data_IF_065608988899
#
_entry.id   IF_065608988899
#
_cell.length_a   1.000
_cell.length_b   1.000
_cell.length_c   1.000
_cell.angle_alpha   90.00
_cell.angle_beta   90.00
_cell.angle_gamma   90.00
#
_symmetry.space_group_name_H-M   'P 1'
#
loop_
_entity.id
_entity.type
_entity.pdbx_description
1 polymer ?
#
# COMPACT_ATOMS: atom_id res chain seq x y z
N UNK A 1 38.58 -4.08 -18.95
CA UNK A 1 38.02 -3.12 -18.12
C UNK A 1 38.65 -3.29 -17.14
N UNK A 2 38.86 -2.10 -16.29
CA UNK A 2 38.90 -2.24 -14.66
C UNK A 2 37.15 -2.37 -14.32
N UNK A 3 36.80 -3.48 -13.80
CA UNK A 3 35.94 -3.23 -12.58
C UNK A 3 35.80 -2.54 -11.41
N UNK A 4 35.97 -1.33 -11.27
CA UNK A 4 36.04 -0.31 -9.95
C UNK A 4 34.96 -0.72 -9.18
N UNK A 5 35.28 -1.67 -8.49
CA UNK A 5 33.80 -2.44 -7.33
C UNK A 5 33.71 -0.71 -6.14
N UNK A 6 32.24 -0.90 -6.51
CA UNK A 6 31.60 0.28 -5.27
C UNK A 6 32.09 -0.02 -3.92
N UNK A 7 32.50 0.88 -3.37
CA UNK A 7 32.61 0.61 -1.63
C UNK A 7 31.15 0.87 -0.82
N UNK A 8 31.41 0.25 0.24
CA UNK A 8 29.92 0.36 1.11
C UNK A 8 29.71 1.64 1.21
N UNK A 9 30.71 2.76 1.34
CA UNK A 9 30.14 4.49 1.37
C UNK A 9 30.01 4.94 -0.06
N UNK A 10 30.65 4.57 -0.96
CA UNK A 10 29.90 4.28 -2.61
C UNK A 10 28.38 4.20 -2.75
N UNK A 11 28.13 2.82 -2.31
CA UNK A 11 26.60 2.61 -2.17
C UNK A 11 25.74 3.16 -1.33
N UNK A 12 26.44 3.58 0.04
CA UNK A 12 25.37 4.21 0.68
C UNK A 12 25.35 5.73 0.18
N UNK A 13 26.42 6.00 -0.21
CA UNK A 13 25.93 7.78 -1.02
C UNK A 13 24.92 7.49 -2.35
N UNK A 14 24.98 6.87 -3.38
CA UNK A 14 24.60 5.91 -4.38
C UNK A 14 23.18 5.86 -3.70
N UNK A 15 22.68 4.90 -2.63
CA UNK A 15 21.56 5.12 -2.21
C UNK A 15 20.87 6.21 -1.15
N UNK A 16 21.47 7.03 -1.00
CA UNK A 16 21.28 8.58 -0.22
C UNK A 16 20.93 9.73 -1.52
N UNK A 17 21.38 9.66 -2.88
CA UNK A 17 21.39 10.26 -4.11
C UNK A 17 20.09 9.42 -4.93
N UNK A 18 19.71 8.54 -4.45
CA UNK A 18 18.36 7.54 -4.96
C UNK A 18 16.75 7.84 -3.91
N UNK A 19 17.64 7.89 -2.78
CA UNK A 19 16.71 8.81 -1.42
C UNK A 19 16.92 9.53 -1.08
N UNK A 20 16.73 11.11 -1.39
CA UNK A 20 17.64 12.67 -0.60
C UNK A 20 16.04 12.27 0.60
N UNK A 21 15.28 11.82 0.67
CA UNK A 21 14.57 11.92 2.24
C UNK A 21 14.88 11.04 2.91
N UNK A 22 15.25 10.21 2.34
CA UNK A 22 15.96 9.06 3.55
C UNK A 22 16.88 9.48 4.52
N UNK A 23 16.16 10.28 6.01
CA UNK A 23 16.71 10.23 7.13
C UNK A 23 16.91 9.14 7.90
N UNK A 24 18.25 8.83 8.02
CA UNK A 24 18.40 7.37 9.52
C UNK A 24 18.15 8.28 10.56
N UNK A 25 18.04 8.95 11.33
CA UNK A 25 18.10 9.92 12.67
C UNK A 25 16.44 9.94 13.02
N UNK A 26 15.59 9.28 11.90
CA UNK A 26 14.19 9.26 11.56
C UNK A 26 13.97 7.45 11.47
N UNK A 27 14.46 6.73 11.85
CA UNK A 27 14.16 5.61 12.26
C UNK A 27 13.16 4.84 13.15
N UNK A 28 12.38 4.53 12.87
CA UNK A 28 11.22 4.31 13.98
C UNK A 28 11.94 3.04 15.00
N UNK A 29 11.36 3.88 16.11
CA UNK A 29 11.94 3.11 17.38
C UNK A 29 10.84 1.85 17.97
N UNK A 30 11.68 0.81 17.66
CA UNK A 30 10.78 -0.43 18.21
C UNK A 30 10.55 -1.05 19.31
N UNK A 31 9.64 -0.67 20.33
CA UNK A 31 10.35 -1.64 21.42
C UNK A 31 8.57 -2.51 21.60
N UNK A 32 9.58 -4.03 21.62
CA UNK A 32 8.26 -4.96 21.96
C UNK A 32 8.34 -5.38 23.57
N UNK A 33 7.69 -4.50 24.05
CA UNK A 33 7.58 -4.14 25.33
C UNK A 33 6.12 -3.96 25.62
N UNK A 34 5.87 -2.59 24.47
CA UNK A 34 4.48 -1.57 24.22
C UNK A 34 3.55 -3.10 23.86
N UNK A 35 2.24 -2.54 24.28
CA UNK A 35 1.32 -3.58 23.54
C UNK A 35 1.34 -3.88 22.45
N UNK A 36 0.65 -5.03 21.82
CA UNK A 36 0.95 -5.14 19.91
C UNK A 36 -0.33 -4.69 19.20
N UNK A 37 -1.20 -3.60 19.68
CA UNK A 37 -2.23 -2.65 19.54
C UNK A 37 -2.17 -1.71 20.39
N UNK A 38 -2.26 -0.31 20.11
CA UNK A 38 -2.39 0.83 20.81
C UNK A 38 -3.65 0.88 21.83
N UNK A 39 -4.78 0.73 20.87
CA UNK A 39 -6.10 0.68 21.30
C UNK A 39 -6.85 -0.31 21.84
N UNK A 40 -6.16 -1.62 21.52
CA UNK A 40 -6.19 -3.22 22.23
C UNK A 40 -5.22 -3.53 23.13
N UNK A 41 -5.54 -2.93 24.71
CA UNK A 41 -4.19 -2.92 25.86
C UNK A 41 -4.59 -3.95 25.98
N UNK A 42 -5.90 -4.52 26.69
CA UNK A 42 -6.46 -6.04 27.06
C UNK A 42 -5.73 -7.01 26.86
N UNK A 43 -4.55 -7.78 27.18
CA UNK A 43 -4.29 -8.85 26.38
C UNK A 43 -5.40 -10.03 26.13
N UNK A 44 -6.65 -10.57 27.00
CA UNK A 44 -7.49 -11.37 26.98
C UNK A 44 -8.46 -11.29 25.78
N UNK A 45 -8.67 -9.80 25.93
CA UNK A 45 -9.69 -9.10 24.85
C UNK A 45 -8.71 -9.18 23.56
N UNK A 46 -7.53 -8.96 23.00
CA UNK A 46 -6.35 -9.06 22.19
C UNK A 46 -6.25 -10.10 21.49
N UNK A 47 -6.62 -11.13 22.51
CA UNK A 47 -5.68 -13.25 21.93
C UNK A 47 -7.47 -12.82 21.34
N UNK A 48 -8.30 -13.26 21.71
CA UNK A 48 -9.71 -13.14 20.76
C UNK A 48 -10.42 -12.59 19.64
N UNK A 49 -9.76 -11.20 19.73
CA UNK A 49 -9.73 -10.68 18.63
C UNK A 49 -8.88 -10.97 17.72
N UNK A 50 -7.67 -11.35 17.55
CA UNK A 50 -6.76 -12.17 17.02
C UNK A 50 -7.28 -13.30 16.33
N UNK A 51 -7.74 -14.03 17.32
CA UNK A 51 -8.14 -15.28 16.91
C UNK A 51 -9.38 -15.32 15.84
N UNK A 52 -10.44 -14.60 16.56
CA UNK A 52 -11.13 -14.15 14.89
C UNK A 52 -10.73 -13.47 13.72
N UNK A 53 -9.76 -12.83 13.97
CA UNK A 53 -9.47 -12.39 12.79
C UNK A 53 -8.37 -13.44 12.20
N UNK A 54 -8.00 -14.30 12.75
CA UNK A 54 -6.84 -15.17 11.84
C UNK A 54 -7.97 -16.33 11.38
N UNK A 55 -8.87 -16.77 11.80
CA UNK A 55 -9.97 -17.58 11.50
C UNK A 55 -10.47 -17.20 9.99
N UNK A 56 -10.80 -15.42 9.79
CA UNK A 56 -11.34 -14.81 8.39
C UNK A 56 -10.56 -15.05 6.92
N UNK A 57 -9.28 -14.60 7.53
CA UNK A 57 -7.84 -14.70 7.05
C UNK A 57 -7.91 -15.85 6.87
N UNK A 58 -7.49 -16.75 7.50
CA UNK A 58 -7.67 -18.44 6.84
C UNK A 58 -8.35 -18.97 6.21
N UNK A 59 -9.58 -18.47 6.07
CA UNK A 59 -10.88 -18.52 5.18
C UNK A 59 -10.27 -17.83 3.47
N UNK A 60 -9.89 -16.69 3.60
CA UNK A 60 -9.35 -16.25 2.68
C UNK A 60 -8.25 -16.44 1.77
N UNK A 61 -7.47 -16.91 2.49
CA UNK A 61 -5.99 -17.27 1.85
C UNK A 61 -5.87 -19.21 1.43
N UNK A 62 -6.82 -19.80 2.46
CA UNK A 62 -7.77 -20.80 1.57
C UNK A 62 -7.88 -20.76 0.14
N UNK A 63 -8.80 -19.75 0.20
CA UNK A 63 -9.72 -19.28 -1.23
C UNK A 63 -8.97 -19.31 -2.35
N UNK A 64 -7.95 -18.08 -2.04
CA UNK A 64 -6.84 -17.71 -3.03
C UNK A 64 -5.95 -18.87 -3.26
N UNK A 65 -5.49 -19.63 -2.69
CA UNK A 65 -4.42 -21.01 -2.68
C UNK A 65 -5.95 -22.08 -4.01
N UNK A 66 -7.22 -21.86 -3.68
CA UNK A 66 -7.86 -22.58 -5.09
C UNK A 66 -8.18 -21.71 -5.84
N UNK A 67 -7.90 -20.67 -5.81
CA UNK A 67 -8.14 -19.62 -7.28
C UNK A 67 -6.58 -19.67 -8.19
N UNK A 68 -5.43 -19.66 -7.07
CA UNK A 68 -4.42 -19.86 -8.09
C UNK A 68 -4.19 -21.38 -8.58
N UNK A 69 -4.55 -22.54 -8.71
CA UNK A 69 -4.67 -23.76 -8.61
C UNK A 69 -4.15 -24.54 -7.75
N UNK A 70 -3.40 -24.26 -6.82
CA UNK A 70 -2.50 -24.66 -5.91
C UNK A 70 -3.71 -25.63 -4.86
N UNK A 71 -4.81 -25.73 -4.82
CA UNK A 71 -5.61 -26.86 -4.17
C UNK A 71 -7.07 -26.94 -5.13
N UNK A 72 -7.24 -27.78 -4.64
CA UNK A 72 -8.68 -28.27 -5.68
C UNK A 72 -9.67 -27.58 -5.08
N UNK A 73 -10.60 -26.84 -6.13
CA UNK A 73 -11.73 -25.95 -5.82
C UNK A 73 -12.75 -26.86 -5.89
N UNK A 74 -13.06 -26.47 -4.22
CA UNK A 74 -13.87 -26.26 -3.15
C UNK A 74 -14.94 -25.85 -3.69
N UNK A 75 -15.16 -24.55 -3.96
CA UNK A 75 -15.84 -24.00 -4.20
C UNK A 75 -16.63 -23.30 -5.90
N UNK A 76 -17.65 -23.51 -6.04
CA UNK A 76 -18.32 -23.01 -6.94
C UNK A 76 -18.28 -21.70 -7.58
N UNK A 77 -18.87 -20.36 -6.74
CA UNK A 77 -18.43 -18.90 -7.05
C UNK A 77 -17.61 -18.26 -5.90
N UNK A 78 -16.13 -18.77 -6.64
CA UNK A 78 -15.22 -17.84 -5.45
C UNK A 78 -15.43 -16.44 -5.28
N UNK A 79 -15.97 -15.82 -6.23
CA UNK A 79 -16.32 -13.96 -5.91
C UNK A 79 -17.61 -13.92 -4.77
N UNK A 80 -18.55 -14.95 -4.32
CA UNK A 80 -19.19 -14.72 -3.65
C UNK A 80 -19.25 -15.29 -2.67
N UNK A 81 -18.16 -16.35 -2.37
CA UNK A 81 -17.21 -16.73 -0.84
C UNK A 81 -16.24 -15.59 -0.45
N UNK A 82 -15.58 -14.72 -1.83
CA UNK A 82 -15.04 -13.56 -0.82
C UNK A 82 -15.29 -12.30 -0.60
N UNK A 83 -16.52 -12.49 -0.95
CA UNK A 83 -17.58 -11.09 -0.69
C UNK A 83 -18.40 -11.73 0.70
N UNK A 84 -18.52 -13.36 0.80
CA UNK A 84 -19.02 -13.53 2.45
C UNK A 84 -18.26 -13.31 3.33
N UNK A 85 -16.92 -13.84 2.99
CA UNK A 85 -15.65 -13.45 3.86
C UNK A 85 -15.35 -11.81 4.17
N UNK A 86 -15.40 -11.01 3.45
CA UNK A 86 -15.51 -9.30 3.64
C UNK A 86 -16.80 -8.93 4.48
N UNK A 87 -17.66 -9.73 4.24
CA UNK A 87 -18.94 -9.01 4.81
C UNK A 87 -18.82 -9.42 6.56
N UNK A 88 -17.67 -10.86 6.83
CA UNK A 88 -17.67 -10.96 8.29
C UNK A 88 -16.43 -9.95 8.80
N UNK A 89 -15.97 -9.34 7.86
CA UNK A 89 -15.02 -8.33 8.55
C UNK A 89 -15.36 -6.75 8.52
N UNK A 90 -16.59 -6.47 7.77
CA UNK A 90 -17.34 -5.84 7.94
C UNK A 90 -18.07 -5.91 9.29
N UNK A 91 -18.95 -6.64 9.43
CA UNK A 91 -19.70 -6.75 11.30
C UNK A 91 -18.31 -6.87 12.48
N UNK A 92 -16.91 -7.17 12.03
CA UNK A 92 -15.76 -7.20 13.09
C UNK A 92 -15.53 -6.14 13.15
N UNK A 93 -15.48 -5.06 12.27
CA UNK A 93 -14.81 -3.68 12.56
C UNK A 93 -15.87 -2.93 12.96
N UNK A 94 -17.34 -3.13 12.77
CA UNK A 94 -18.15 -2.23 13.74
C UNK A 94 -18.22 -3.24 15.49
N UNK A 95 -18.09 -4.25 15.26
CA UNK A 95 -17.66 -4.71 16.63
C UNK A 95 -15.92 -3.82 17.36
N UNK A 96 -14.94 -3.67 16.61
CA UNK A 96 -13.78 -3.05 17.02
C UNK A 96 -13.19 -1.93 16.36
N UNK A 97 -14.00 -0.53 16.15
CA UNK A 97 -13.83 0.46 14.94
C UNK A 97 -12.61 1.01 15.17
N UNK A 98 -11.52 0.81 16.51
CA UNK A 98 -10.03 1.17 16.73
C UNK A 98 -8.91 0.35 16.18
N UNK A 99 -9.49 -0.72 15.78
CA UNK A 99 -8.25 -1.98 15.34
C UNK A 99 -8.07 -1.84 13.98
N UNK A 100 -6.33 -1.32 13.85
CA UNK A 100 -6.33 -0.74 12.83
C UNK A 100 -6.02 -2.26 11.69
N UNK A 101 -5.09 -3.12 12.68
CA UNK A 101 -5.05 -4.69 11.50
C UNK A 101 -6.63 -5.00 10.67
N UNK A 102 -7.48 -5.24 11.29
CA UNK A 102 -8.74 -5.95 10.76
C UNK A 102 -9.02 -4.41 9.16
N UNK A 103 -9.32 -3.22 9.51
CA UNK A 103 -9.38 -2.45 8.39
C UNK A 103 -8.01 -2.69 7.57
N UNK A 104 -6.85 -3.14 7.62
CA UNK A 104 -5.61 -3.26 6.62
C UNK A 104 -5.83 -4.43 5.62
N UNK A 105 -7.02 -5.34 6.47
CA UNK A 105 -6.73 -6.81 5.90
C UNK A 105 -8.27 -6.21 4.90
N UNK A 106 -9.29 -5.72 5.78
CA UNK A 106 -10.51 -5.12 4.62
C UNK A 106 -10.17 -4.34 3.22
N UNK A 107 -9.35 -3.75 3.29
CA UNK A 107 -8.48 -3.12 2.39
C UNK A 107 -7.97 -3.30 1.15
N UNK A 108 -7.44 -5.06 1.79
CA UNK A 108 -6.18 -6.03 1.39
C UNK A 108 -7.47 -6.70 0.34
N UNK A 109 -8.50 -6.91 1.28
CA UNK A 109 -9.64 -8.14 0.33
C UNK A 109 -10.64 -7.21 -0.63
N UNK A 110 -10.55 -5.82 -0.67
CA UNK A 110 -11.29 -5.02 -1.31
C UNK A 110 -10.04 -4.47 -3.13
N UNK A 111 -9.06 -4.62 -2.71
CA UNK A 111 -7.81 -4.75 -3.44
C UNK A 111 -7.73 -6.00 -4.47
N UNK A 112 -8.42 -6.80 -3.74
CA UNK A 112 -8.46 -7.72 -4.18
C UNK A 112 -9.39 -8.92 -5.31
N UNK A 113 -10.83 -7.84 -4.82
CA UNK A 113 -12.14 -7.93 -5.23
C UNK A 113 -12.04 -6.86 -6.82
N UNK A 114 -11.49 -5.41 -6.15
CA UNK A 114 -11.82 -4.49 -7.18
C UNK A 114 -10.47 -4.19 -8.22
N UNK A 115 -9.11 -4.41 -7.65
CA UNK A 115 -8.15 -4.23 -8.08
C UNK A 115 -7.85 -2.88 -7.82
N UNK A 116 -6.25 -2.44 -7.91
CA UNK A 116 -5.77 -0.89 -7.56
C UNK A 116 -6.38 0.06 -8.22
N UNK A 117 -6.99 0.03 -9.51
CA UNK A 117 -7.30 0.43 -10.74
C UNK A 117 -8.76 0.98 -9.96
N UNK A 118 -9.36 0.94 -8.78
CA UNK A 118 -10.45 1.27 -8.41
C UNK A 118 -11.24 2.28 -8.02
N UNK A 119 -9.91 3.43 -8.19
CA UNK A 119 -10.23 4.94 -7.99
C UNK A 119 -10.36 5.97 -9.51
N UNK A 120 -10.91 4.45 -10.59
CA UNK A 120 -10.75 5.22 -12.11
C UNK A 120 -11.99 4.71 -12.57
N UNK A 121 -12.33 5.24 -13.23
CA UNK A 121 -13.74 5.02 -14.40
C UNK A 121 -13.32 4.26 -15.46
N UNK A 122 -14.09 3.19 -15.43
CA UNK A 122 -13.68 2.01 -16.82
C UNK A 122 -12.75 1.06 -17.06
N UNK A 123 -11.66 1.00 -15.49
CA UNK A 123 -10.44 0.79 -16.07
C UNK A 123 -10.31 -0.56 -16.50
N UNK A 124 -9.36 -0.88 -17.01
CA UNK A 124 -8.77 -2.47 -17.95
C UNK A 124 -8.78 -3.53 -17.17
N UNK A 125 -9.24 -4.62 -17.85
CA UNK A 125 -8.94 -5.84 -17.26
C UNK A 125 -7.62 -5.97 -16.41
N UNK A 126 -7.53 -6.64 -15.68
CA UNK A 126 -6.34 -6.90 -14.70
C UNK A 126 -6.48 -7.89 -13.99
N UNK A 127 -5.54 -8.92 -14.42
CA UNK A 127 -5.67 -10.43 -13.72
C UNK A 127 -5.71 -10.60 -12.31
N UNK A 128 -5.32 -9.84 -11.56
CA UNK A 128 -5.22 -9.63 -9.96
C UNK A 128 -7.09 -9.11 -9.31
N UNK A 129 -7.52 -8.78 -10.31
CA UNK A 129 -8.81 -8.13 -9.69
C UNK A 129 -9.83 -9.82 -10.14
N UNK A 130 -10.69 -9.94 -8.56
CA UNK A 130 -11.55 -11.08 -8.72
C UNK A 130 -12.96 -10.50 -10.00
N UNK A 131 -13.20 -9.34 -9.92
CA UNK A 131 -14.22 -8.18 -10.67
C UNK A 131 -14.03 -7.85 -11.74
N UNK A 132 -14.31 -8.60 -12.92
CA UNK A 132 -13.67 -7.93 -13.86
C UNK A 132 -14.52 -7.12 -14.84
N UNK A 133 -15.40 -6.91 -14.39
CA UNK A 133 -16.43 -5.55 -14.74
C UNK A 133 -17.41 -5.18 -13.41
N UNK A 134 -16.79 -4.14 -12.49
CA UNK A 134 -17.53 -4.10 -11.42
C UNK A 134 -18.52 -3.15 -11.85
N UNK A 135 -19.88 -3.12 -10.94
CA UNK A 135 -20.93 -1.92 -11.51
C UNK A 135 -20.44 -0.19 -11.09
N UNK A 136 -20.12 0.63 -11.33
CA UNK A 136 -19.78 1.55 -11.19
C UNK A 136 -20.20 2.29 -10.12
N UNK A 137 -21.18 2.26 -9.54
CA UNK A 137 -21.62 2.59 -8.29
C UNK A 137 -21.06 2.11 -6.81
N UNK A 138 -20.97 1.03 -7.17
CA UNK A 138 -20.27 -0.48 -6.54
C UNK A 138 -18.58 -0.45 -6.24
N UNK A 139 -18.19 -0.02 -7.53
CA UNK A 139 -16.69 0.00 -7.00
C UNK A 139 -16.38 1.72 -6.68
N UNK A 140 -17.34 2.47 -6.66
CA UNK A 140 -17.06 3.97 -6.01
C UNK A 140 -17.29 4.12 -4.44
N UNK A 141 -18.45 3.23 -4.06
CA UNK A 141 -18.66 3.04 -2.55
C UNK A 141 -17.08 2.37 -2.13
N UNK A 142 -16.65 1.03 -2.65
CA UNK A 142 -15.92 0.13 -2.12
C UNK A 142 -14.49 1.09 -2.13
N UNK A 143 -14.20 1.66 -3.33
CA UNK A 143 -12.73 2.83 -3.10
C UNK A 143 -13.07 3.71 -2.30
N UNK A 144 -14.13 3.85 -1.77
CA UNK A 144 -14.40 4.91 -0.63
C UNK A 144 -14.38 4.67 0.70
N UNK A 145 -14.54 2.97 1.00
CA UNK A 145 -14.19 2.45 2.57
C UNK A 145 -13.31 2.01 1.95
N UNK A 146 -12.44 1.93 0.87
CA UNK A 146 -10.73 1.49 1.61
C UNK A 146 -10.29 2.34 1.34
N UNK A 147 -10.15 3.52 0.99
CA UNK A 147 -9.58 5.02 1.19
C UNK A 147 -10.05 5.14 2.68
N UNK A 148 -10.81 5.37 3.89
CA UNK A 148 -11.33 5.79 4.80
C UNK A 148 -10.67 4.51 5.47
N UNK A 149 -10.53 2.98 5.58
CA UNK A 149 -10.22 2.59 6.14
C UNK A 149 -8.97 2.36 6.22
N UNK A 150 -7.86 3.08 5.17
CA UNK A 150 -6.47 3.26 4.80
C UNK A 150 -6.05 4.66 6.06
N UNK A 151 -6.95 5.55 5.92
CA UNK A 151 -6.80 6.77 6.46
C UNK A 151 -6.93 6.60 7.87
N UNK A 152 -8.16 5.97 8.27
CA UNK A 152 -8.43 5.66 9.32
C UNK A 152 -7.10 4.45 10.43
N UNK A 153 -6.63 3.57 9.59
CA UNK A 153 -5.49 2.63 10.09
C UNK A 153 -3.96 3.66 10.50
N UNK A 154 -3.78 4.53 9.29
CA UNK A 154 -2.65 5.46 9.75
C UNK A 154 -2.87 6.35 10.72
N UNK A 155 -4.10 6.97 10.87
CA UNK A 155 -4.49 7.92 11.76
C UNK A 155 -4.10 7.29 13.50
N UNK A 156 -5.14 5.58 13.56
CA UNK A 156 -4.58 5.17 14.74
C UNK A 156 -3.37 4.81 15.07
N UNK A 157 -2.83 4.10 14.12
CA UNK A 157 -0.98 3.88 14.49
C UNK A 157 0.03 4.78 14.22
N UNK A 158 -0.17 6.11 13.81
CA UNK A 158 0.75 6.79 13.74
C UNK A 158 1.33 7.55 15.41
N UNK A 159 2.46 7.26 15.49
CA UNK A 159 2.75 8.03 16.58
C UNK A 159 2.58 9.63 16.67
N UNK A 160 2.27 9.46 18.13
CA UNK A 160 1.97 11.40 18.42
C UNK A 160 3.24 12.53 18.21
N UNK A 161 4.51 11.54 18.28
CA UNK A 161 5.79 12.43 18.28
C UNK A 161 6.73 11.74 17.34
N UNK A 162 7.27 12.18 16.24
CA UNK A 162 8.35 12.02 15.16
C UNK A 162 9.07 10.53 16.19
N UNK A 163 9.76 10.81 17.47
CA UNK A 163 10.53 9.77 18.33
C UNK A 163 9.28 8.74 18.94
N UNK A 164 8.48 8.71 18.85
CA UNK A 164 7.26 7.85 19.93
C UNK A 164 7.83 6.33 19.06
N UNK A 165 8.03 5.42 20.34
CA UNK A 165 8.00 3.75 20.16
C UNK A 165 7.12 3.43 19.49
N UNK A 166 6.75 2.27 19.15
CA UNK A 166 5.68 1.56 18.76
C UNK A 166 6.67 0.06 18.80
N UNK A 167 5.22 -0.66 18.88
CA UNK A 167 5.65 -1.87 18.93
C UNK A 167 5.81 -2.98 17.58
N UNK A 168 6.50 -3.90 17.40
CA UNK A 168 6.61 -3.83 15.92
C UNK A 168 5.45 -4.52 15.26
N UNK A 169 4.19 -5.16 16.02
CA UNK A 169 3.24 -5.62 15.49
C UNK A 169 2.42 -3.95 14.88
N UNK A 170 2.52 -3.37 15.47
CA UNK A 170 1.69 -1.64 15.40
C UNK A 170 2.67 -1.07 13.60
N UNK A 171 3.87 -0.86 14.17
CA UNK A 171 4.97 -0.67 12.76
C UNK A 171 4.44 -1.17 11.63
N UNK A 172 4.53 -2.43 11.56
CA UNK A 172 4.13 -3.36 10.69
C UNK A 172 2.95 -3.04 10.06
N UNK A 173 1.37 -2.86 10.89
CA UNK A 173 0.43 -2.65 10.10
C UNK A 173 0.57 -0.93 9.59
N UNK A 174 1.17 -0.54 10.24
CA UNK A 174 0.97 0.88 9.34
C UNK A 174 2.16 1.06 8.34
N UNK A 175 3.11 0.15 8.25
CA UNK A 175 4.09 0.36 6.81
C UNK A 175 3.21 -0.49 5.69
N UNK A 176 1.94 -1.37 6.30
CA UNK A 176 1.28 -1.88 5.03
C UNK A 176 -0.22 -1.23 4.76
N UNK A 177 -0.48 -0.08 5.73
CA UNK A 177 -1.35 0.55 5.34
C UNK A 177 -0.73 1.87 4.18
N UNK A 178 0.30 2.25 4.38
CA UNK A 178 0.83 3.28 3.47
C UNK A 178 1.22 2.48 2.35
N UNK A 179 2.12 1.44 2.47
CA UNK A 179 2.21 0.46 1.16
C UNK A 179 0.65 0.47 0.60
N UNK A 180 -0.56 0.12 0.78
CA UNK A 180 -1.52 -0.28 0.08
C UNK A 180 -2.01 0.69 -0.31
N UNK A 181 -1.76 2.39 0.19
CA UNK A 181 -2.70 3.46 0.04
C UNK A 181 -1.49 4.04 -1.31
N UNK A 182 -0.21 3.40 -0.90
CA UNK A 182 0.79 4.38 -2.21
C UNK A 182 0.45 3.29 -3.38
N UNK A 183 0.01 1.87 -3.59
CA UNK A 183 -0.40 1.35 -4.62
C UNK A 183 -1.45 1.57 -5.64
N UNK A 184 -2.86 2.17 -4.64
CA UNK A 184 -3.82 2.77 -5.32
C UNK A 184 -3.20 4.07 -5.62
N UNK A 185 -2.96 4.71 -5.25
CA UNK A 185 -2.49 5.99 -5.80
C UNK A 185 -1.35 6.05 -7.96
N UNK A 186 -0.35 5.21 -6.93
CA UNK A 186 0.69 4.49 -7.72
C UNK A 186 -0.34 4.51 -9.51
N UNK A 187 -0.92 3.23 -8.98
CA UNK A 187 -2.35 2.59 -10.39
C UNK A 187 -2.35 3.65 -10.80
N UNK A 188 -3.29 4.78 -10.33
CA UNK A 188 -4.18 5.50 -10.34
C UNK A 188 -3.82 6.45 -11.32
N UNK A 189 -2.14 6.99 -11.01
CA UNK A 189 -1.80 8.27 -11.58
C UNK A 189 -1.25 7.67 -13.27
N UNK A 190 -0.93 6.48 -12.80
CA UNK A 190 -0.18 5.76 -14.38
C UNK A 190 -1.12 5.75 -15.53
N UNK A 191 -2.76 5.52 -14.91
CA UNK A 191 -4.02 4.99 -16.10
C UNK A 191 -4.09 6.45 -16.28
N UNK A 192 -4.44 7.74 -15.60
CA UNK A 192 -5.15 8.73 -14.94
C UNK A 192 -4.91 9.66 -16.90
N UNK A 193 -4.14 9.00 -17.64
CA UNK A 193 -4.28 10.12 -19.44
C UNK A 193 -5.06 9.30 -19.57
N UNK A 194 -5.52 8.11 -19.89
CA UNK A 194 -6.48 7.13 -20.54
C UNK A 194 -7.80 6.63 -19.57
N UNK A 195 -7.76 7.05 -18.02
CA UNK A 195 -9.07 6.63 -17.50
C UNK A 195 -9.72 8.14 -16.97
N UNK A 196 -10.26 8.82 -16.51
CA UNK A 196 -11.30 9.84 -15.70
C UNK A 196 -10.75 9.29 -14.13
N UNK A 197 -10.74 10.56 -12.70
CA UNK A 197 -11.23 9.84 -11.73
C UNK A 197 -12.66 9.59 -11.36
N UNK A 198 -12.94 8.41 -10.69
CA UNK A 198 -14.35 7.62 -9.70
C UNK A 198 -13.61 7.59 -8.90
N UNK A 199 -14.19 8.78 -7.73
CA UNK A 199 -14.39 9.22 -6.67
C UNK A 199 -15.42 9.61 -6.18
N UNK A 200 -15.48 9.30 -4.74
CA UNK A 200 -17.20 10.08 -4.20
C UNK A 200 -16.58 11.43 -3.91
N UNK A 201 -17.37 12.78 -4.48
CA UNK A 201 -16.90 13.91 -4.26
C UNK A 201 -16.43 14.54 -3.34
N UNK A 202 -16.89 14.18 -1.93
CA UNK A 202 -16.74 14.33 -0.40
C UNK A 202 -15.14 13.80 -0.11
N UNK A 203 -14.55 13.06 -0.98
CA UNK A 203 -12.99 12.95 -0.84
C UNK A 203 -12.36 13.34 -1.55
N UNK A 204 -10.99 13.90 -0.86
CA UNK A 204 -9.61 14.86 -1.32
C UNK A 204 -9.30 14.46 -2.77
N UNK A 205 -9.09 13.11 -2.91
CA UNK A 205 -9.02 12.53 -3.90
C UNK A 205 -9.92 12.40 -5.44
N UNK A 206 -10.83 13.02 -5.24
CA UNK A 206 -11.21 13.37 -6.20
C UNK A 206 -10.91 14.38 -7.46
N UNK A 207 -9.99 15.44 -6.88
CA UNK A 207 -10.27 16.75 -7.26
C UNK A 207 -8.64 16.45 -7.47
N UNK A 208 -7.61 15.53 -7.03
CA UNK A 208 -6.62 15.16 -7.22
C UNK A 208 -6.19 15.64 -8.74
N UNK A 209 -5.18 16.45 -9.40
CA UNK A 209 -4.25 15.69 -10.58
C UNK A 209 -3.73 14.73 -10.60
N UNK A 210 -3.25 14.24 -11.61
CA UNK A 210 -2.05 12.58 -11.99
C UNK A 210 -0.62 13.35 -11.19
N UNK A 211 -0.57 14.52 -11.63
CA UNK A 211 0.82 14.85 -10.18
C UNK A 211 0.68 14.64 -8.95
N UNK A 212 -0.57 14.99 -8.17
CA UNK A 212 -0.56 15.22 -6.51
C UNK A 212 -1.17 13.35 -6.30
N UNK A 213 -1.54 12.18 -7.41
CA UNK A 213 -1.17 11.27 -6.98
C UNK A 213 0.12 11.06 -7.25
N UNK A 214 0.64 11.30 -7.95
CA UNK A 214 2.26 10.89 -8.28
C UNK A 214 3.20 11.13 -6.85
N UNK A 215 2.69 12.18 -6.56
CA UNK A 215 3.48 13.11 -5.35
C UNK A 215 2.75 12.12 -3.93
N UNK A 216 1.74 11.80 -3.70
CA UNK A 216 1.09 10.75 -2.40
C UNK A 216 1.46 9.27 -2.48
N UNK A 217 1.48 9.17 -3.94
CA UNK A 217 2.04 7.35 -4.16
C UNK A 217 3.52 7.81 -3.15
N UNK A 218 4.43 8.31 -3.73
CA UNK A 218 5.90 8.44 -3.83
C UNK A 218 6.08 8.51 -2.18
N UNK A 219 5.19 9.73 -1.48
CA UNK A 219 5.07 9.98 -0.26
C UNK A 219 4.84 8.26 0.59
N UNK A 220 3.36 8.21 0.40
CA UNK A 220 3.34 6.56 0.96
C UNK A 220 4.41 5.57 0.97
N UNK A 221 4.93 5.05 -0.03
CA UNK A 221 6.07 4.46 -0.35
C UNK A 221 7.11 4.97 0.84
N UNK A 222 7.93 6.21 1.02
CA UNK A 222 8.61 6.36 1.82
C UNK A 222 8.21 6.59 2.82
N UNK A 223 6.87 6.62 3.84
CA UNK A 223 6.41 6.00 5.05
C UNK A 223 6.26 4.40 4.86
N UNK A 224 6.23 3.73 3.98
CA UNK A 224 5.81 2.36 3.83
C UNK A 224 7.08 1.74 4.43
N UNK A 225 8.44 2.42 3.36
CA UNK A 225 9.83 2.27 3.88
C UNK A 225 10.38 2.50 5.19
N UNK A 226 10.21 3.71 5.83
CA UNK A 226 10.36 4.04 7.07
C UNK A 226 9.70 3.24 7.96
N UNK A 227 8.72 2.32 7.68
CA UNK A 227 7.97 1.70 8.95
C UNK A 227 8.58 0.18 9.13
N UNK A 228 9.36 0.03 7.64
CA UNK A 228 10.05 -1.55 7.52
C UNK A 228 9.35 -2.62 6.25
N UNK A 229 8.85 -1.94 4.96
CA UNK A 229 8.57 -2.71 4.40
C UNK A 229 9.52 -2.04 2.72
N UNK A 230 10.43 -3.39 2.95
CA UNK A 230 11.22 -2.99 1.96
C UNK A 230 10.96 -3.16 0.26
N UNK A 231 9.79 -3.35 0.27
CA UNK A 231 9.07 -3.35 -1.43
C UNK A 231 8.67 -1.90 -1.92
N UNK A 232 7.94 -1.26 -0.66
CA UNK A 232 7.86 0.44 -0.49
C UNK A 232 8.67 0.97 -0.82
N UNK A 233 10.02 1.01 -0.16
CA UNK A 233 11.15 1.43 0.51
C UNK A 233 11.89 1.28 -1.84
N UNK A 234 11.46 0.28 -2.17
CA UNK A 234 12.55 0.66 -3.63
C UNK A 234 11.70 1.05 -4.39
N UNK A 235 10.39 0.94 -4.02
CA UNK A 235 9.43 1.87 -4.95
C UNK A 235 9.54 3.36 -4.49
N UNK A 236 9.69 3.66 -3.33
CA UNK A 236 9.73 4.82 -2.50
C UNK A 236 10.83 6.09 -3.99
N UNK A 237 11.49 5.11 -4.55
CA UNK A 237 13.05 5.75 -4.68
C UNK A 237 12.35 5.95 -6.47
N UNK A 238 11.54 4.98 -6.92
CA UNK A 238 11.39 5.08 -8.54
C UNK A 238 10.12 5.73 -8.98
N UNK A 239 9.39 6.21 -7.66
CA UNK A 239 8.05 7.04 -8.06
C UNK A 239 8.28 8.28 -7.64
N UNK A 240 9.00 8.72 -6.60
CA UNK A 240 9.46 9.78 -6.57
C UNK A 240 9.66 11.06 -7.92
N UNK A 241 9.30 12.19 -7.91
CA UNK A 241 8.48 12.78 -9.49
C UNK A 241 9.80 13.73 -9.32
N UNK A 242 10.67 14.25 -8.03
CA UNK A 242 11.74 14.97 -7.88
C UNK A 242 12.99 14.10 -8.95
N UNK A 243 13.73 13.11 -8.60
CA UNK A 243 14.75 12.20 -9.09
C UNK A 243 13.89 11.07 -9.82
N UNK A 244 13.08 11.57 -10.70
CA UNK A 244 12.61 11.35 -12.49
C UNK A 244 13.05 12.34 -12.80
N UNK A 245 12.74 13.56 -12.45
CA UNK A 245 13.52 14.93 -13.28
C UNK A 245 14.70 14.90 -13.52
N UNK A 246 15.71 14.54 -11.90
CA UNK A 246 17.00 14.64 -12.18
C UNK A 246 17.38 13.79 -13.00
N UNK A 247 16.97 12.59 -13.18
CA UNK A 247 17.42 11.65 -13.99
C UNK A 247 17.24 11.76 -15.62
N UNK A 248 16.20 12.59 -15.69
CA UNK A 248 15.88 12.90 -17.01
C UNK A 248 17.29 14.38 -17.10
N UNK A 249 17.31 15.33 -16.77
CA UNK A 249 18.40 15.75 -16.47
C UNK A 249 19.77 15.43 -16.97
N UNK A 250 19.89 14.57 -15.93
CA UNK A 250 21.24 13.79 -16.39
C UNK A 250 21.51 13.21 -17.43
N UNK A 251 20.46 12.28 -17.97
CA UNK A 251 20.42 11.35 -19.22
C UNK A 251 20.89 12.64 -20.68
N UNK A 252 19.69 13.67 -20.62
CA UNK A 252 19.90 14.39 -21.42
C UNK A 252 21.41 15.42 -21.38
N UNK A 253 21.77 15.26 -19.85
CA UNK A 253 22.98 16.10 -20.43
C UNK A 253 24.25 14.99 -20.82
N UNK A 254 24.22 13.73 -20.33
CA UNK A 254 25.33 12.57 -20.50
C UNK A 254 25.02 12.13 -22.68
N UNK A 255 23.68 12.33 -22.82
CA UNK A 255 23.76 12.47 -24.15
C UNK A 255 24.14 13.38 -25.11
N UNK A 256 23.85 14.51 -24.96
CA UNK A 256 24.87 15.49 -25.61
C UNK A 256 26.16 15.63 -25.56
N UNK A 257 26.89 15.11 -24.20
CA UNK A 257 28.13 14.66 -23.96
C UNK A 257 28.60 13.65 -24.60
N UNK A 258 28.44 12.53 -24.41
CA UNK A 258 28.59 11.10 -25.03
C UNK A 258 28.26 10.79 -25.90
N UNK A 259 27.05 11.60 -26.07
CA UNK A 259 26.20 11.04 -27.92
C UNK A 259 25.23 10.18 -27.35
N UNK A 260 24.47 9.33 -28.23
CA UNK A 260 23.19 8.49 -27.90
C UNK A 260 23.08 7.31 -27.55
N UNK A 261 24.85 6.45 -27.57
CA UNK A 261 24.87 5.02 -27.39
C UNK A 261 24.60 5.22 -25.53
N UNK A 262 24.44 6.13 -25.26
CA UNK A 262 24.52 6.13 -23.42
C UNK A 262 23.16 5.82 -22.57
N UNK A 263 22.30 5.80 -23.61
CA UNK A 263 20.73 6.51 -23.06
C UNK A 263 19.86 4.79 -23.10
N UNK A 264 20.12 3.39 -23.19
CA UNK A 264 19.81 2.59 -22.54
C UNK A 264 20.03 2.11 -20.65
#
# INVERSE_FOLDING_TARGET
MASMDLTRRDVNVLDKIKDPESDPSTNVMLDPSLPRDPHITNTSVYERVIQKEREIILSMQQLELQLAGLRPKTVAEPVQEYKGLLSKLDDFIEEYPNYASLRNNRVQALRRLYGDTMLLAGPPATPQRLIQSPEPAEATQHARIALEDIDMSIALLTPRTVFGAMSPQAAKTLSLAYTQRAAIYHTSAKLMDDHAVQVEESRREARWTKLKFEEAASHDFAFGGRYGNEIAKGLAVSTNPTAKLCGQMVREAMKKEYGPSYAE
#
